data_IF_619828561990
#
_entry.id   IF_619828561990
#
_cell.length_a   1.000
_cell.length_b   1.000
_cell.length_c   1.000
_cell.angle_alpha   90.00
_cell.angle_beta   90.00
_cell.angle_gamma   90.00
#
_symmetry.space_group_name_H-M   'P 1'
#
loop_
_entity.id
_entity.type
_entity.pdbx_description
1 polymer ?
#
# COMPACT_ATOMS: atom_id res chain seq x y z
N UNK A 1 -7.14 8.04 -17.71
CA UNK A 1 -6.79 7.55 -18.72
C UNK A 1 -8.19 7.04 -19.53
N UNK A 2 -8.52 6.05 -19.16
CA UNK A 2 -9.63 5.47 -19.61
C UNK A 2 -11.41 6.27 -19.95
N UNK A 3 -11.32 6.91 -18.86
CA UNK A 3 -12.75 7.76 -18.60
C UNK A 3 -12.76 9.15 -19.88
N UNK A 4 -11.37 9.18 -19.24
CA UNK A 4 -11.04 10.49 -20.46
C UNK A 4 -10.80 9.78 -22.17
N UNK A 5 -10.61 8.84 -22.49
CA UNK A 5 -10.49 8.65 -23.69
C UNK A 5 -12.08 8.26 -24.27
N UNK A 6 -13.06 7.40 -23.21
CA UNK A 6 -14.42 7.49 -23.70
C UNK A 6 -15.11 8.77 -23.63
N UNK A 7 -14.27 9.48 -22.93
CA UNK A 7 -15.43 10.53 -22.98
C UNK A 7 -14.50 12.15 -22.96
N UNK A 8 -14.29 12.45 -24.03
CA UNK A 8 -13.63 13.76 -24.51
C UNK A 8 -13.71 14.69 -23.90
N UNK A 9 -15.12 15.27 -23.38
CA UNK A 9 -15.38 16.49 -22.64
C UNK A 9 -15.08 16.44 -21.31
N UNK A 10 -14.60 14.83 -20.85
CA UNK A 10 -13.81 15.26 -18.92
C UNK A 10 -12.50 15.00 -19.28
N UNK A 11 -11.70 16.18 -18.44
CA UNK A 11 -10.81 16.50 -17.85
C UNK A 11 -10.74 15.85 -17.04
N UNK A 12 -9.83 15.35 -16.42
CA UNK A 12 -9.43 14.43 -14.72
C UNK A 12 -7.72 14.83 -14.68
N UNK A 13 -7.85 15.72 -13.29
CA UNK A 13 -6.30 15.87 -12.85
C UNK A 13 -6.25 15.11 -11.99
N UNK A 14 -4.61 14.84 -11.60
CA UNK A 14 -4.78 14.11 -10.36
C UNK A 14 -3.56 15.01 -9.65
N UNK A 15 -3.62 15.58 -8.70
CA UNK A 15 -2.20 15.91 -7.58
C UNK A 15 -1.61 14.70 -6.78
N UNK A 16 -0.65 14.94 -6.40
CA UNK A 16 -0.25 13.72 -4.97
C UNK A 16 -0.36 14.92 -4.11
N UNK A 17 0.06 13.96 -2.69
CA UNK A 17 0.00 14.74 -1.40
C UNK A 17 -0.46 13.47 -0.46
N UNK A 18 -0.22 13.69 1.03
CA UNK A 18 -0.70 12.86 2.17
C UNK A 18 -1.92 12.59 2.29
N UNK A 19 -2.75 12.00 2.97
CA UNK A 19 -3.81 11.86 3.25
C UNK A 19 -4.41 13.19 4.04
N UNK A 20 -3.41 13.90 4.69
CA UNK A 20 -4.24 15.43 4.96
C UNK A 20 -4.18 16.34 4.42
N UNK A 21 -3.41 16.39 3.11
CA UNK A 21 -4.06 17.28 1.86
C UNK A 21 -5.11 17.00 1.44
N UNK A 22 -5.30 15.93 1.01
CA UNK A 22 -6.48 15.48 0.31
C UNK A 22 -7.91 15.70 1.18
N UNK A 23 -7.56 15.67 2.69
CA UNK A 23 -8.73 16.55 3.38
C UNK A 23 -8.98 17.65 3.31
N UNK A 24 -7.74 18.26 3.30
CA UNK A 24 -7.89 20.07 3.37
C UNK A 24 -8.47 20.38 2.00
N UNK A 25 -7.56 19.93 0.73
CA UNK A 25 -8.21 19.90 -0.69
C UNK A 25 -9.84 19.58 -0.65
N UNK A 26 -10.47 18.55 -0.45
CA UNK A 26 -11.38 18.51 -0.54
C UNK A 26 -12.32 19.80 0.29
N UNK A 27 -12.01 19.46 2.04
CA UNK A 27 -12.97 20.02 2.93
C UNK A 27 -12.80 21.97 2.20
N UNK A 28 -11.91 22.24 1.55
CA UNK A 28 -11.63 24.06 0.99
C UNK A 28 -12.61 23.92 -0.25
N UNK A 29 -12.86 22.74 -0.82
CA UNK A 29 -13.51 23.01 -2.55
C UNK A 29 -12.39 23.05 -3.46
N UNK A 30 -11.45 23.07 -2.93
CA UNK A 30 -10.59 23.02 -4.76
C UNK A 30 -9.88 21.83 -5.05
N UNK A 31 -10.52 20.67 -4.61
CA UNK A 31 -10.86 19.42 -5.33
C UNK A 31 -12.38 18.71 -5.37
N UNK A 32 -12.45 17.68 -6.00
CA UNK A 32 -13.87 17.54 -6.18
C UNK A 32 -13.70 15.98 -5.30
N UNK A 33 -12.85 15.18 -5.23
CA UNK A 33 -12.28 14.15 -4.46
C UNK A 33 -11.40 14.25 -3.61
N UNK A 34 -10.93 14.33 -2.23
CA UNK A 34 -9.51 14.59 -1.42
C UNK A 34 -9.47 12.63 -1.17
N UNK A 35 -8.42 12.10 -1.52
CA UNK A 35 -7.91 10.56 -1.18
C UNK A 35 -7.43 10.70 0.08
N UNK A 36 -8.13 9.38 0.72
CA UNK A 36 -6.76 9.33 2.25
C UNK A 36 -7.02 7.58 2.20
N UNK A 37 -5.72 7.25 2.91
CA UNK A 37 -5.45 6.39 2.93
C UNK A 37 -5.70 5.70 4.59
N UNK A 38 -6.66 6.44 5.11
CA UNK A 38 -7.21 6.39 6.40
C UNK A 38 -8.39 7.05 6.55
N UNK A 39 -9.11 6.34 7.59
CA UNK A 39 -10.53 6.91 8.07
C UNK A 39 -10.59 8.88 8.29
N UNK A 40 -11.51 9.20 8.12
CA UNK A 40 -11.11 10.55 8.50
C UNK A 40 -11.21 10.65 10.05
N UNK A 41 -10.95 11.54 10.58
CA UNK A 41 -10.98 12.06 11.89
C UNK A 41 -12.48 12.81 11.96
N UNK A 42 -13.48 12.37 13.08
CA UNK A 42 -14.72 13.14 13.69
C UNK A 42 -14.81 14.57 13.33
N UNK A 43 -13.12 15.38 13.75
CA UNK A 43 -13.05 16.81 13.57
C UNK A 43 -13.13 17.10 12.43
N UNK A 44 -12.74 16.28 11.14
CA UNK A 44 -12.11 16.50 9.58
C UNK A 44 -13.76 16.58 8.95
N UNK A 45 -14.72 15.70 9.52
CA UNK A 45 -15.77 15.42 9.50
C UNK A 45 -16.63 16.55 9.65
N UNK A 46 -16.77 16.84 11.01
CA UNK A 46 -17.70 17.76 11.34
C UNK A 46 -17.22 19.69 10.72
N UNK A 47 -16.11 19.61 10.89
CA UNK A 47 -15.20 21.00 9.93
C UNK A 47 -15.39 21.04 8.51
N UNK A 48 -15.68 20.37 7.52
CA UNK A 48 -15.99 20.17 6.14
C UNK A 48 -16.93 19.60 5.82
N UNK A 49 -17.55 18.62 6.28
CA UNK A 49 -19.20 18.22 5.99
C UNK A 49 -19.01 16.83 5.24
N UNK A 50 -17.35 16.53 5.17
CA UNK A 50 -17.40 15.04 4.33
C UNK A 50 -18.00 14.01 4.45
N UNK A 51 -18.24 13.42 3.49
CA UNK A 51 -18.67 11.86 2.85
C UNK A 51 -17.39 11.04 2.27
N UNK A 52 -17.30 9.96 3.12
CA UNK A 52 -16.54 8.71 2.85
C UNK A 52 -16.96 7.57 1.75
N UNK A 53 -15.84 7.24 1.03
CA UNK A 53 -16.24 6.19 -0.06
C UNK A 53 -15.21 5.38 0.08
N UNK A 54 -15.12 4.04 1.17
CA UNK A 54 -13.91 2.99 0.58
C UNK A 54 -13.81 2.37 -0.48
N UNK A 55 -13.14 2.16 -1.22
CA UNK A 55 -12.90 1.87 -2.57
C UNK A 55 -11.81 0.37 -2.84
N UNK A 56 -10.83 0.49 -1.64
CA UNK A 56 -9.46 -0.72 -2.34
C UNK A 56 -8.99 -0.59 -1.07
N UNK A 57 -8.36 -1.99 -0.47
CA UNK A 57 -7.01 -2.48 0.78
C UNK A 57 -5.87 -2.43 -0.38
N UNK A 58 -4.93 -1.32 0.24
CA UNK A 58 -3.61 -1.47 -0.31
C UNK A 58 -3.09 -2.87 0.92
N UNK A 59 -2.31 -3.80 0.57
CA UNK A 59 -1.62 -4.57 1.69
C UNK A 59 -0.25 -4.55 1.21
N UNK A 60 0.52 -4.91 2.19
CA UNK A 60 2.15 -5.23 1.91
C UNK A 60 2.83 -6.18 2.41
N UNK A 61 2.99 -7.09 1.81
CA UNK A 61 4.16 -8.09 1.73
C UNK A 61 5.67 -7.97 2.07
N UNK A 62 6.07 -8.51 2.63
CA UNK A 62 7.61 -8.83 3.12
C UNK A 62 8.16 -10.00 1.84
N UNK A 63 9.02 -9.63 1.29
CA UNK A 63 9.40 -10.88 0.27
C UNK A 63 10.96 -11.00 0.28
N UNK A 64 10.92 -12.13 0.12
CA UNK A 64 12.87 -12.31 -0.33
C UNK A 64 13.02 -12.98 -1.66
N UNK A 65 13.93 -13.31 -1.99
CA UNK A 65 14.55 -13.75 -3.19
C UNK A 65 14.18 -15.53 -2.87
N UNK A 66 13.52 -15.98 -4.24
CA UNK A 66 12.99 -17.16 -3.68
C UNK A 66 14.09 -18.92 -3.30
N UNK A 67 15.07 -17.80 -3.53
CA UNK A 67 16.11 -19.48 -3.13
C UNK A 67 16.69 -19.03 -1.38
N UNK A 68 16.19 -18.00 -0.75
CA UNK A 68 16.39 -18.02 0.85
C UNK A 68 15.61 -18.72 1.15
N UNK A 69 16.49 -19.55 2.18
CA UNK A 69 15.44 -20.54 3.40
C UNK A 69 14.22 -19.97 4.45
N UNK A 70 14.69 -19.02 4.54
CA UNK A 70 13.62 -18.29 5.71
C UNK A 70 12.42 -18.06 4.60
N UNK A 71 11.25 -18.62 5.45
CA UNK A 71 9.76 -18.62 5.18
C UNK A 71 9.26 -17.89 6.25
N UNK A 72 8.73 -17.80 7.66
CA UNK A 72 8.41 -16.31 8.24
C UNK A 72 8.82 -15.90 9.35
N UNK A 73 8.04 -14.62 9.65
CA UNK A 73 8.72 -13.59 10.07
C UNK A 73 7.97 -13.11 10.95
N UNK A 74 8.59 -12.55 12.33
CA UNK A 74 7.31 -12.17 13.03
C UNK A 74 7.82 -10.58 13.07
N UNK A 75 6.59 -9.44 13.30
CA UNK A 75 7.10 -8.23 13.33
C UNK A 75 8.11 -7.88 14.31
N UNK A 76 8.27 -8.20 15.44
CA UNK A 76 9.58 -7.68 15.90
C UNK A 76 10.64 -8.37 15.22
N UNK A 77 11.18 -9.19 14.82
CA UNK A 77 11.77 -9.63 13.74
C UNK A 77 12.20 -8.54 12.44
N UNK A 78 10.98 -8.37 12.24
CA UNK A 78 10.90 -7.49 10.88
C UNK A 78 11.31 -6.34 11.15
N UNK A 79 10.97 -5.93 12.62
CA UNK A 79 11.41 -4.05 13.13
C UNK A 79 13.00 -4.06 13.35
N UNK A 80 13.53 -5.25 13.52
CA UNK A 80 14.88 -5.24 14.52
C UNK A 80 15.70 -5.87 12.84
N UNK A 81 15.09 -6.32 11.73
CA UNK A 81 16.18 -6.15 10.64
C UNK A 81 15.98 -4.70 10.40
N UNK A 82 14.94 -4.20 10.02
CA UNK A 82 14.96 -2.89 9.51
C UNK A 82 15.79 -1.39 10.31
N UNK A 83 15.47 -1.48 11.43
CA UNK A 83 16.59 -1.02 12.28
C UNK A 83 17.79 -1.33 12.86
N UNK A 84 18.29 -2.40 11.78
CA UNK A 84 20.24 -3.04 11.88
C UNK A 84 20.53 -3.24 13.32
N UNK A 85 19.10 -4.30 13.74
CA UNK A 85 19.93 -5.08 15.07
C UNK A 85 19.92 -6.45 14.45
N UNK A 86 19.04 -6.91 13.36
CA UNK A 86 19.34 -8.31 13.17
C UNK A 86 19.84 -7.99 11.26
N UNK A 87 20.99 -8.59 11.02
CA UNK A 87 21.75 -8.37 10.25
C UNK A 87 22.51 -9.60 9.48
N UNK A 88 22.22 -10.60 10.00
CA UNK A 88 22.68 -11.97 9.39
C UNK A 88 21.47 -12.78 9.34
N UNK A 89 21.32 -13.51 8.06
CA UNK A 89 20.24 -14.28 8.15
C UNK A 89 20.40 -15.46 8.95
N UNK A 90 21.54 -16.18 9.39
CA UNK A 90 21.40 -16.96 10.52
C UNK A 90 20.76 -16.67 11.78
N UNK A 91 20.45 -15.63 11.63
CA UNK A 91 19.89 -14.99 12.96
C UNK A 91 18.42 -15.28 13.26
N UNK A 92 17.97 -16.27 12.06
CA UNK A 92 16.47 -16.07 11.75
C UNK A 92 16.37 -17.71 11.35
N UNK A 93 17.56 -18.11 11.62
CA UNK A 93 17.32 -20.03 10.91
C UNK A 93 18.06 -19.99 9.46
N UNK A 94 18.54 -19.02 9.08
CA UNK A 94 18.57 -19.05 7.49
C UNK A 94 20.04 -19.30 7.21
N UNK A 95 20.43 -19.06 6.25
CA UNK A 95 21.95 -19.46 5.21
C UNK A 95 23.05 -18.08 6.13
N UNK A 96 24.28 -18.52 6.67
CA UNK A 96 25.20 -17.48 7.55
C UNK A 96 25.33 -16.66 6.19
N UNK A 97 24.67 -15.40 6.27
CA UNK A 97 25.04 -14.62 5.15
C UNK A 97 24.34 -12.99 5.86
N UNK A 98 24.97 -11.99 5.58
CA UNK A 98 24.69 -10.49 5.56
C UNK A 98 23.13 -10.43 5.13
N UNK A 99 22.45 -9.66 5.83
CA UNK A 99 20.76 -9.05 4.72
C UNK A 99 21.19 -7.89 3.98
N UNK A 100 20.48 -7.77 3.00
CA UNK A 100 20.95 -6.59 1.99
C UNK A 100 19.09 -6.22 2.03
N UNK A 101 19.15 -4.59 2.74
CA UNK A 101 18.22 -4.32 3.02
C UNK A 101 17.80 -3.54 1.93
N UNK A 102 16.45 -3.66 1.13
CA UNK A 102 15.49 -2.70 0.52
C UNK A 102 14.72 -2.07 0.92
N UNK A 103 14.34 -0.66 0.63
CA UNK A 103 13.25 0.19 0.76
C UNK A 103 12.71 1.05 -0.42
N UNK A 104 11.51 1.72 -0.04
CA UNK A 104 10.78 2.51 -1.19
C UNK A 104 11.66 3.78 -0.71
N UNK A 105 11.48 4.97 -1.74
CA UNK A 105 11.35 6.32 -1.54
C UNK A 105 10.49 6.55 -0.61
N UNK A 106 10.64 8.17 0.16
CA UNK A 106 10.08 8.86 0.97
C UNK A 106 8.62 9.20 -0.05
N UNK A 107 8.08 9.07 0.25
CA UNK A 107 6.43 9.79 -0.07
C UNK A 107 5.77 8.20 -1.07
N UNK A 108 6.31 7.22 -1.03
CA UNK A 108 5.91 5.98 -0.78
C UNK A 108 4.53 5.29 -0.19
N UNK A 109 3.22 5.16 -0.78
CA UNK A 109 2.49 5.00 -0.16
C UNK A 109 2.19 3.34 0.61
N UNK A 110 3.30 2.13 -0.05
CA UNK A 110 3.57 1.40 -0.26
C UNK A 110 4.50 1.49 1.11
N UNK A 111 5.53 2.06 1.39
CA UNK A 111 6.49 1.70 2.28
C UNK A 111 5.88 2.95 4.07
N UNK A 112 4.65 3.76 3.79
CA UNK A 112 3.60 4.05 4.40
C UNK A 112 3.12 3.02 5.84
N UNK A 113 2.46 2.41 4.61
CA UNK A 113 1.61 1.47 5.45
C UNK A 113 2.95 -0.17 6.01
N UNK A 114 3.97 -0.10 4.91
CA UNK A 114 4.97 -1.06 5.87
C UNK A 114 5.26 -0.48 6.83
N UNK A 115 6.10 0.56 6.91
CA UNK A 115 6.39 1.15 8.55
C UNK A 115 5.51 1.30 9.28
N UNK A 116 4.13 1.15 8.98
CA UNK A 116 2.87 1.81 10.34
C UNK A 116 2.78 0.72 10.85
N UNK A 117 2.08 -0.44 9.61
CA UNK A 117 1.28 -1.84 10.38
C UNK A 117 2.94 -2.98 10.54
N UNK A 118 3.75 -3.18 9.49
CA UNK A 118 4.85 -3.79 9.64
C UNK A 118 5.76 -3.46 10.45
N UNK A 119 6.26 -2.15 10.57
CA UNK A 119 7.47 -2.08 11.85
C UNK A 119 6.78 -1.31 13.35
N UNK A 120 5.66 -0.95 13.17
CA UNK A 120 5.09 -0.70 14.33
C UNK A 120 5.45 1.17 14.95
N UNK A 121 5.52 1.65 13.47
CA UNK A 121 6.38 2.89 13.28
C UNK A 121 7.81 3.17 13.71
N UNK A 122 8.33 2.00 13.43
CA UNK A 122 9.62 1.52 13.75
C UNK A 122 10.55 2.28 12.43
N UNK A 123 11.57 2.35 12.71
CA UNK A 123 12.82 3.27 12.07
C UNK A 123 13.37 2.33 11.02
N UNK A 124 13.76 2.85 9.69
CA UNK A 124 14.68 2.28 8.73
C UNK A 124 15.87 2.61 8.68
N UNK A 125 16.54 1.96 8.91
CA UNK A 125 18.50 2.34 8.94
C UNK A 125 18.64 3.10 7.72
N UNK A 126 19.52 4.14 7.55
CA UNK A 126 19.83 4.69 6.33
C UNK A 126 20.58 4.16 5.46
N UNK A 127 21.06 3.01 5.91
CA UNK A 127 22.00 2.01 4.65
C UNK A 127 21.60 1.28 3.83
N UNK A 128 19.61 1.44 4.16
CA UNK A 128 19.08 0.61 3.20
C UNK A 128 18.84 0.90 1.81
N UNK A 129 19.08 0.24 0.70
CA UNK A 129 18.65 0.54 -0.51
C UNK A 129 17.55 1.00 -1.12
N UNK A 130 17.34 1.90 -1.64
CA UNK A 130 16.35 2.59 -2.19
C UNK A 130 15.93 2.63 -3.65
N UNK A 131 14.47 2.52 -3.71
CA UNK A 131 14.06 1.70 -4.96
C UNK A 131 12.70 2.56 -5.03
N UNK A 132 11.96 2.93 -6.41
CA UNK A 132 11.04 3.27 -6.61
C UNK A 132 9.71 2.95 -7.15
N UNK A 133 9.74 1.67 -7.35
CA UNK A 133 8.59 1.19 -7.73
C UNK A 133 8.30 -0.47 -7.05
N UNK A 134 7.32 -1.17 -6.94
CA UNK A 134 6.77 -2.25 -7.07
C UNK A 134 7.68 -3.31 -7.79
N UNK A 135 7.63 -2.67 -8.99
CA UNK A 135 8.51 -3.42 -10.11
C UNK A 135 9.90 -3.60 -9.88
N UNK A 136 10.47 -2.33 -9.56
CA UNK A 136 11.84 -2.41 -9.31
C UNK A 136 12.39 -2.68 -7.93
N UNK A 137 11.40 -3.15 -6.97
CA UNK A 137 11.74 -3.52 -5.48
C UNK A 137 11.72 -4.95 -5.81
N UNK A 138 10.69 -5.67 -6.79
CA UNK A 138 10.71 -7.16 -7.31
C UNK A 138 12.51 -7.65 -8.01
N UNK A 139 12.65 -6.89 -9.05
CA UNK A 139 13.70 -6.68 -9.55
C UNK A 139 15.16 -6.83 -8.60
N UNK A 140 15.04 -5.95 -7.96
CA UNK A 140 15.96 -6.26 -7.00
C UNK A 140 16.17 -7.27 -6.11
N UNK A 141 15.03 -7.88 -5.11
CA UNK A 141 15.15 -9.05 -4.57
C UNK A 141 15.13 -10.63 -5.37
N UNK A 142 14.27 -10.29 -6.39
CA UNK A 142 14.87 -11.30 -7.02
C UNK A 142 16.38 -11.66 -7.93
N UNK A 143 17.23 -10.61 -7.83
CA UNK A 143 18.77 -10.76 -8.47
C UNK A 143 19.47 -11.35 -6.96
N UNK A 144 19.21 -10.89 -5.93
CA UNK A 144 19.33 -10.89 -4.80
C UNK A 144 19.31 -11.64 -4.17
N UNK A 145 20.15 -13.05 -3.95
CA UNK A 145 19.88 -14.32 -2.67
C UNK A 145 19.64 -13.42 -1.28
N UNK A 146 20.44 -12.53 -0.80
CA UNK A 146 20.63 -12.32 0.48
C UNK A 146 19.37 -10.96 1.35
N UNK A 147 18.42 -10.36 -0.29
CA UNK A 147 17.97 -9.18 0.07
C UNK A 147 16.41 -9.96 0.56
N UNK A 148 15.98 -8.58 1.62
CA UNK A 148 14.45 -8.40 1.93
C UNK A 148 14.13 -6.88 1.31
N UNK A 149 13.00 -6.90 0.99
CA UNK A 149 12.21 -6.09 0.60
C UNK A 149 10.00 -6.17 1.02
N UNK A 150 9.62 -5.19 0.28
CA UNK A 150 8.44 -5.23 0.45
C UNK A 150 7.73 -4.74 -0.45
N UNK A 151 6.48 -5.50 -0.81
CA UNK A 151 5.91 -4.86 -2.33
C UNK A 151 4.12 -4.92 -1.87
N UNK A 152 3.68 -4.28 -2.13
CA UNK A 152 2.20 -4.16 -2.58
C UNK A 152 1.93 -5.70 -2.75
N UNK A 153 0.55 -6.57 -2.24
CA UNK A 153 0.26 -8.13 -2.10
C UNK A 153 -0.06 -8.35 -3.64
N UNK A 154 -0.62 -7.66 -4.69
CA UNK A 154 -1.01 -7.75 -5.74
C UNK A 154 0.56 -7.89 -6.91
N UNK A 155 1.59 -7.17 -6.54
CA UNK A 155 2.73 -7.05 -6.96
C UNK A 155 3.39 -8.91 -6.34
N UNK A 156 3.16 -9.81 -6.10
CA UNK A 156 3.51 -10.70 -5.94
C UNK A 156 3.80 -11.94 -6.63
N UNK A 157 4.73 -12.14 -7.57
CA UNK A 157 4.86 -12.98 -7.93
C UNK A 157 5.76 -14.49 -7.90
N UNK A 158 6.23 -15.18 -9.24
CA UNK A 158 6.86 -16.00 -8.77
C UNK A 158 8.23 -16.22 -8.83
N UNK A 159 9.08 -14.62 -9.21
CA UNK A 159 10.42 -14.02 -9.05
C UNK A 159 10.28 -13.49 -7.79
N UNK A 160 9.39 -13.65 -6.88
CA UNK A 160 10.10 -13.14 -5.07
C UNK A 160 9.14 -13.92 -4.52
N UNK A 161 9.88 -14.17 -3.17
CA UNK A 161 8.92 -15.41 -2.03
C UNK A 161 8.34 -14.58 -1.15
N UNK A 162 6.96 -14.36 -0.61
CA UNK A 162 6.00 -13.77 -0.01
C UNK A 162 6.61 -14.58 1.55
N UNK A 163 7.22 -14.03 2.61
CA UNK A 163 7.36 -14.20 3.92
C UNK A 163 5.91 -14.49 4.61
N UNK A 164 5.36 -15.19 5.30
CA UNK A 164 4.78 -15.54 6.55
C UNK A 164 4.51 -14.08 7.51
N UNK A 165 3.73 -13.74 7.36
CA UNK A 165 4.07 -12.51 8.69
C UNK A 165 3.15 -12.88 10.18
N UNK A 166 3.66 -12.75 11.02
CA UNK A 166 3.02 -13.16 12.46
C UNK A 166 2.02 -14.19 12.28
N UNK A 167 2.62 -15.52 11.53
CA UNK A 167 1.41 -16.60 11.37
C UNK A 167 0.60 -16.86 10.48
N UNK A 168 0.56 -15.28 9.49
CA UNK A 168 -0.61 -14.78 8.38
C UNK A 168 0.32 -14.92 7.04
N UNK A 169 -0.11 -15.54 6.18
CA UNK A 169 -0.16 -15.41 4.78
C UNK A 169 -0.21 -14.33 4.49
N UNK A 170 0.65 -13.53 3.53
CA UNK A 170 0.32 -12.07 2.79
C UNK A 170 -0.33 -12.51 1.38
N UNK A 171 -2.04 -12.90 1.47
CA UNK A 171 -2.86 -12.81 0.37
C UNK A 171 -3.82 -11.92 0.41
N UNK A 172 -4.57 -11.56 -0.78
CA UNK A 172 -5.51 -11.07 -1.33
C UNK A 172 -6.79 -11.23 -0.10
N UNK A 173 -7.41 -12.67 -0.17
CA UNK A 173 -7.93 -13.12 0.90
C UNK A 173 -7.81 -12.93 1.92
N UNK A 174 -7.03 -12.86 3.09
CA UNK A 174 -6.50 -12.35 4.57
C UNK A 174 -6.54 -10.98 4.44
N UNK A 175 -6.02 -10.78 3.24
CA UNK A 175 -5.99 -9.00 3.48
C UNK A 175 -7.31 -8.56 3.23
N UNK A 176 -8.78 -9.30 2.91
CA UNK A 176 -9.97 -8.57 2.74
C UNK A 176 -10.64 -8.87 3.92
N UNK A 177 -10.37 -10.01 4.12
CA UNK A 177 -11.58 -10.73 5.60
C UNK A 177 -10.37 -10.36 6.85
N UNK A 178 -9.02 -9.58 6.76
CA UNK A 178 -8.61 -8.70 7.80
C UNK A 178 -8.25 -9.84 8.74
N UNK A 179 -8.17 -11.02 8.69
CA UNK A 179 -6.14 -11.71 9.45
C UNK A 179 -5.44 -10.96 9.10
N UNK A 180 -4.86 -10.97 7.80
CA UNK A 180 -3.65 -10.33 7.26
C UNK A 180 -3.63 -8.42 7.99
N UNK A 181 -2.24 -8.37 8.88
CA UNK A 181 -2.39 -6.83 9.38
C UNK A 181 -1.91 -5.98 8.89
N UNK A 182 -0.92 -5.85 8.18
CA UNK A 182 -0.42 -4.82 6.93
C UNK A 182 -0.96 -4.59 5.85
N UNK A 183 -2.24 -3.78 6.23
CA UNK A 183 -3.22 -3.30 5.30
C UNK A 183 -3.37 -1.87 5.77
N UNK A 184 -3.75 -1.07 4.67
CA UNK A 184 -5.05 0.31 5.11
C UNK A 184 -6.31 0.14 3.76
N UNK A 185 -7.69 0.57 4.60
CA UNK A 185 -8.23 0.90 3.44
C UNK A 185 -8.00 2.05 2.80
N UNK A 186 -8.34 2.19 1.79
CA UNK A 186 -8.03 3.44 0.96
C UNK A 186 -9.75 4.18 0.97
N UNK A 187 -9.73 5.33 0.45
CA UNK A 187 -11.15 6.17 0.58
C UNK A 187 -11.05 7.40 -0.38
N UNK A 188 -11.80 7.61 -0.76
CA UNK A 188 -12.74 8.85 -1.78
C UNK A 188 -13.41 9.16 -0.57
N UNK A 189 -13.13 10.86 -0.58
CA UNK A 189 -13.87 11.56 0.42
C UNK A 189 -13.99 12.88 -1.08
N UNK A 190 -15.47 13.08 -0.42
CA UNK A 190 -16.56 14.79 -0.98
C UNK A 190 -16.75 15.89 -0.16
N UNK A 191 -17.14 16.92 -0.51
CA UNK A 191 -17.54 17.61 0.03
C UNK A 191 -18.69 17.60 -0.06
N UNK A 192 -19.97 17.11 1.57
CA UNK A 192 -21.11 17.01 1.23
C UNK A 192 -21.48 15.50 0.01
N UNK A 193 -22.62 15.30 0.18
CA UNK A 193 -23.01 14.07 -0.72
C UNK A 193 -22.44 14.67 -2.34
N UNK A 194 -22.01 13.77 -2.88
CA UNK A 194 -21.13 13.65 -4.67
C UNK A 194 -22.60 13.28 -5.26
N UNK A 195 -22.27 14.68 -6.55
CA UNK A 195 -23.41 15.27 -7.42
C UNK A 195 -22.74 15.27 -8.99
N UNK A 196 -23.47 15.29 -10.00
CA UNK A 196 -22.73 14.91 -11.11
C UNK A 196 -21.91 14.53 -11.67
N UNK A 197 -20.67 14.70 -12.69
CA UNK A 197 -19.64 13.76 -12.75
C UNK A 197 -18.79 13.27 -11.37
N UNK A 198 -18.42 13.53 -10.56
CA UNK A 198 -18.18 13.87 -9.08
C UNK A 198 -18.80 12.67 -8.40
N UNK A 199 -20.00 12.29 -8.42
CA UNK A 199 -20.88 11.01 -8.33
C UNK A 199 -20.57 9.92 -9.22
N UNK A 200 -20.34 10.07 -10.47
CA UNK A 200 -20.62 9.21 -12.07
C UNK A 200 -19.32 8.68 -11.76
N UNK A 201 -17.98 9.32 -11.51
CA UNK A 201 -17.21 8.80 -11.35
C UNK A 201 -16.49 7.84 -9.99
N UNK A 202 -17.13 8.65 -9.09
CA UNK A 202 -17.60 7.41 -7.68
C UNK A 202 -18.05 6.13 -7.60
N UNK A 203 -19.02 6.22 -8.67
CA UNK A 203 -19.91 4.78 -9.11
C UNK A 203 -19.46 3.76 -9.66
N UNK A 204 -18.74 4.37 -11.06
CA UNK A 204 -17.77 3.68 -11.51
C UNK A 204 -16.24 3.28 -11.46
N UNK A 205 -16.00 3.78 -9.80
CA UNK A 205 -14.93 3.32 -9.59
C UNK A 205 -15.73 1.64 -8.54
N UNK A 206 -16.83 1.35 -8.63
CA UNK A 206 -17.87 -0.11 -7.80
C UNK A 206 -18.17 -0.35 -9.50
N UNK A 207 -17.97 -0.11 -10.66
CA UNK A 207 -18.44 -1.07 -11.35
C UNK A 207 -17.38 -2.28 -11.99
N UNK A 208 -17.73 -3.53 -12.20
CA UNK A 208 -16.57 -4.17 -12.78
C UNK A 208 -15.35 -4.24 -13.42
N UNK A 209 -15.89 -2.67 -14.36
CA UNK A 209 -14.59 -2.47 -14.66
C UNK A 209 -13.51 -1.71 -13.59
N UNK A 210 -14.15 -0.72 -12.93
CA UNK A 210 -13.47 0.09 -11.96
C UNK A 210 -12.67 -1.11 -11.19
N UNK A 211 -13.47 -1.93 -10.69
CA UNK A 211 -12.67 -3.53 -9.78
C UNK A 211 -11.98 -3.70 -10.47
N UNK A 212 -11.62 -4.01 -11.79
CA UNK A 212 -10.57 -4.54 -12.45
C UNK A 212 -9.21 -3.81 -12.54
N UNK A 213 -9.78 -2.82 -12.49
CA UNK A 213 -8.53 -1.39 -12.94
C UNK A 213 -8.28 -1.27 -11.28
N UNK A 214 -8.68 -1.38 -10.63
CA UNK A 214 -7.81 -1.25 -9.14
C UNK A 214 -7.31 -2.96 -8.98
N UNK A 215 -7.45 -4.03 -9.13
CA UNK A 215 -6.93 -5.51 -9.20
C UNK A 215 -5.75 -5.28 -10.14
N UNK A 216 -5.60 -4.62 -11.51
CA UNK A 216 -4.46 -4.65 -12.33
C UNK A 216 -3.23 -3.45 -11.48
N UNK A 217 -3.95 -2.60 -10.71
CA UNK A 217 -2.78 -1.40 -10.01
C UNK A 217 -2.03 -1.85 -8.65
N UNK A 218 -2.47 -3.42 -8.33
CA UNK A 218 -2.39 -4.00 -7.10
C UNK A 218 -2.82 -4.02 -5.92
N UNK A 219 -4.08 -3.56 -6.37
CA UNK A 219 -5.09 -3.25 -4.52
C UNK A 219 -6.05 -4.38 -4.84
N UNK A 220 -6.60 -4.64 -3.86
CA UNK A 220 -7.64 -5.24 -3.04
C UNK A 220 -9.04 -4.27 -3.33
N UNK A 221 -9.90 -4.46 -4.00
CA UNK A 221 -11.16 -3.95 -4.38
C UNK A 221 -11.86 -3.98 -3.70
N UNK A 222 -12.81 -3.09 -2.53
CA UNK A 222 -13.96 -3.49 -1.67
C UNK A 222 -15.00 -3.08 -2.65
N UNK A 223 -16.24 -3.42 -1.30
CA UNK A 223 -17.95 -2.76 -1.60
C UNK A 223 -18.03 -1.84 -1.49
N UNK A 224 -18.78 -1.30 -1.75
CA UNK A 224 -19.57 0.15 -1.62
C UNK A 224 -20.32 -0.06 0.17
N UNK A 225 -19.50 0.41 1.06
CA UNK A 225 -20.37 0.62 2.09
C UNK A 225 -21.24 1.51 2.35
#
# INVERSE_FOLDING_TARGET
KRIMTANPGIRITVAGGGSGVGVQQVGEGLVQIGNTGRPLKDKEIEKFGLKTFPFAIDGVALVVNPANNVSDITAQQAADIYNGKITNWKELGGTDAPITLYTREDGSGTREVFVERALNKGSIVQSANVVNSNGAMKTAVAQDKQSIGYVGIGHVDKNVKALVFDKMVPSQENASNGTYKVTRLLFMNTKGAPEGITKAFIDYIYTPEGTEIIKKSGYIPTGRQ
#
